data_IF_818371993086
#
_entry.id   IF_818371993086
#
_cell.length_a   1.000
_cell.length_b   1.000
_cell.length_c   1.000
_cell.angle_alpha   90.00
_cell.angle_beta   90.00
_cell.angle_gamma   90.00
#
_symmetry.space_group_name_H-M   'P 1'
#
loop_
_entity.id
_entity.type
_entity.pdbx_description
1 polymer ?
#
# COMPACT_ATOMS: atom_id res chain seq x y z
N UNK A 1 18.23 1.08 0.38
CA UNK A 1 18.62 1.55 1.39
C UNK A 1 17.64 2.66 1.93
N UNK A 2 17.56 3.40 3.27
CA UNK A 2 17.04 4.61 3.23
C UNK A 2 17.96 5.57 3.48
N UNK A 3 17.80 6.83 3.65
CA UNK A 3 17.83 7.82 4.63
C UNK A 3 17.54 8.75 4.98
N UNK A 4 17.57 9.96 5.91
CA UNK A 4 17.01 10.71 6.85
C UNK A 4 18.10 11.93 6.67
N UNK A 5 17.09 13.17 6.26
CA UNK A 5 18.14 14.50 6.08
C UNK A 5 17.09 15.23 7.72
N UNK A 6 18.11 15.67 8.50
CA UNK A 6 17.82 16.60 9.68
C UNK A 6 18.32 17.23 10.25
N UNK A 7 18.08 18.18 11.02
CA UNK A 7 18.53 19.51 11.82
C UNK A 7 19.83 18.83 12.48
N UNK A 8 21.44 19.51 12.56
CA UNK A 8 22.63 18.78 13.06
C UNK A 8 22.67 18.30 14.31
N UNK A 9 21.85 18.81 15.09
CA UNK A 9 21.58 18.40 17.03
C UNK A 9 20.66 17.22 16.63
N UNK A 10 19.86 16.64 15.89
CA UNK A 10 19.12 15.31 15.96
C UNK A 10 20.20 14.30 15.11
N UNK A 11 20.90 14.72 13.96
CA UNK A 11 21.41 13.84 13.51
C UNK A 11 22.71 13.11 13.83
N UNK A 12 22.72 14.01 15.28
CA UNK A 12 24.00 12.78 16.08
C UNK A 12 23.37 11.95 16.57
N UNK A 13 22.37 12.13 17.19
CA UNK A 13 21.41 11.08 17.54
C UNK A 13 21.41 10.01 16.99
N UNK A 14 20.72 10.21 16.08
CA UNK A 14 19.78 9.20 14.52
C UNK A 14 21.37 8.34 14.28
N UNK A 15 22.41 8.80 14.11
CA UNK A 15 23.60 8.38 13.78
C UNK A 15 24.44 7.65 14.99
N UNK A 16 23.74 8.00 15.74
CA UNK A 16 24.20 7.04 17.43
C UNK A 16 23.26 5.57 17.48
N UNK A 17 21.83 5.91 17.28
CA UNK A 17 20.74 5.44 16.86
C UNK A 17 20.96 4.00 15.95
N UNK A 18 21.25 4.54 14.75
CA UNK A 18 21.73 3.64 14.09
C UNK A 18 22.88 2.78 14.05
N UNK A 19 23.80 3.17 14.36
CA UNK A 19 24.91 1.99 15.29
C UNK A 19 24.52 1.75 16.20
N UNK A 20 23.99 1.61 17.35
CA UNK A 20 23.42 0.72 18.23
C UNK A 20 22.28 -0.29 17.77
N UNK A 21 21.47 0.12 16.81
CA UNK A 21 20.30 -0.63 16.12
C UNK A 21 20.49 -1.22 14.89
N UNK A 22 21.79 -1.23 14.02
CA UNK A 22 21.97 -1.70 12.72
C UNK A 22 23.87 -1.79 12.61
N UNK A 23 24.21 -1.45 13.45
CA UNK A 23 25.81 -1.51 13.34
C UNK A 23 26.71 -0.92 12.46
N UNK A 24 25.30 -0.06 11.57
CA UNK A 24 25.69 0.92 10.61
C UNK A 24 25.08 0.34 9.29
N UNK A 25 25.52 0.96 8.29
CA UNK A 25 24.71 0.75 6.46
C UNK A 25 26.61 -0.17 6.28
N UNK A 26 26.32 -1.22 5.72
CA UNK A 26 27.42 -1.44 5.20
C UNK A 26 27.92 -0.71 3.67
N UNK A 27 29.33 -0.86 3.51
CA UNK A 27 29.51 0.17 2.19
C UNK A 27 29.45 -0.38 1.11
N UNK A 28 29.41 -1.28 1.26
CA UNK A 28 28.96 -1.96 -0.40
C UNK A 28 27.79 -1.25 -0.88
N UNK A 29 26.55 -0.75 0.23
CA UNK A 29 24.96 -0.72 -0.06
C UNK A 29 25.35 0.74 -0.68
N UNK A 30 25.96 1.14 0.44
CA UNK A 30 26.08 2.68 -0.20
C UNK A 30 26.66 3.18 -1.01
N UNK A 31 27.84 2.15 -1.54
CA UNK A 31 28.57 2.62 -3.06
C UNK A 31 27.59 2.16 -4.37
N UNK A 32 26.53 1.12 -3.83
CA UNK A 32 25.78 1.07 -4.74
C UNK A 32 24.54 1.53 -4.62
N UNK A 33 24.19 2.48 -3.94
CA UNK A 33 23.10 3.25 -3.82
C UNK A 33 23.89 4.82 -4.46
N UNK A 34 24.69 5.24 -4.15
CA UNK A 34 25.95 6.74 -4.69
C UNK A 34 25.38 6.26 -6.05
N UNK A 35 26.08 5.30 -6.52
CA UNK A 35 26.03 4.90 -7.86
C UNK A 35 24.67 4.83 -8.81
N UNK A 36 23.74 4.12 -7.88
CA UNK A 36 22.17 4.18 -8.81
C UNK A 36 21.81 5.77 -8.83
N UNK A 37 21.92 6.48 -7.69
CA UNK A 37 21.65 7.95 -7.57
C UNK A 37 22.27 8.89 -8.85
N UNK A 38 23.48 8.52 -9.32
CA UNK A 38 24.01 9.04 -10.27
C UNK A 38 24.37 8.84 -11.67
N UNK A 39 23.17 7.69 -11.49
CA UNK A 39 23.25 6.85 -12.73
C UNK A 39 22.04 6.62 -13.72
N UNK A 40 20.84 6.35 -12.40
CA UNK A 40 19.57 5.94 -12.95
C UNK A 40 18.43 6.24 -13.52
N UNK A 41 18.71 7.54 -14.12
CA UNK A 41 17.65 8.16 -14.76
C UNK A 41 16.87 7.59 -15.40
N UNK A 42 17.25 6.69 -16.37
CA UNK A 42 16.71 5.94 -17.44
C UNK A 42 15.67 4.67 -16.56
N UNK A 43 16.14 4.06 -15.56
CA UNK A 43 15.17 2.90 -14.69
C UNK A 43 14.29 3.51 -14.07
N UNK A 44 14.70 4.64 -13.43
CA UNK A 44 13.64 5.61 -12.86
C UNK A 44 12.49 5.83 -13.70
N UNK A 45 12.70 5.90 -15.26
CA UNK A 45 11.78 7.02 -15.94
C UNK A 45 11.11 5.62 -16.48
N UNK A 46 11.87 4.57 -16.91
CA UNK A 46 10.69 3.39 -17.09
C UNK A 46 10.08 2.81 -16.11
N UNK A 47 10.39 2.90 -14.75
CA UNK A 47 9.59 2.23 -13.87
C UNK A 47 8.53 3.15 -13.16
N UNK A 48 8.45 4.71 -13.80
CA UNK A 48 7.59 5.33 -13.57
C UNK A 48 6.51 5.35 -14.15
N UNK A 49 6.77 4.74 -15.50
CA UNK A 49 5.80 4.70 -16.36
C UNK A 49 5.17 2.95 -16.22
N UNK A 50 5.59 2.07 -15.80
CA UNK A 50 4.99 0.78 -15.26
C UNK A 50 4.10 1.09 -13.70
N UNK A 51 4.18 2.13 -12.78
CA UNK A 51 3.70 2.12 -11.96
C UNK A 51 2.39 3.05 -12.35
N UNK A 52 2.83 4.26 -12.97
CA UNK A 52 1.43 4.86 -13.67
C UNK A 52 0.78 4.06 -14.04
N UNK A 53 0.96 2.97 -15.21
CA UNK A 53 0.16 2.12 -15.65
C UNK A 53 -0.49 1.23 -14.72
N UNK A 54 -0.32 0.48 -13.90
CA UNK A 54 -0.68 0.00 -12.55
C UNK A 54 -1.43 0.59 -11.78
N UNK A 55 -1.31 1.76 -11.07
CA UNK A 55 -1.95 2.40 -10.66
C UNK A 55 -2.98 2.89 -11.17
N UNK A 56 -3.07 3.49 -12.55
CA UNK A 56 -4.20 3.89 -13.55
C UNK A 56 -5.39 2.96 -13.32
N UNK A 57 -4.75 1.39 -13.80
CA UNK A 57 -5.87 0.14 -14.11
C UNK A 57 -6.17 0.22 -12.85
N UNK A 58 -5.74 0.07 -11.39
CA UNK A 58 -6.38 -0.57 -10.10
C UNK A 58 -7.16 0.62 -10.03
N UNK A 59 -6.79 1.88 -9.97
CA UNK A 59 -8.00 3.18 -9.46
C UNK A 59 -9.10 3.20 -10.37
N UNK A 60 -8.92 2.83 -11.58
CA UNK A 60 -10.01 2.81 -12.72
C UNK A 60 -11.31 1.75 -12.36
N UNK A 61 -10.77 0.44 -11.71
CA UNK A 61 -11.35 -0.86 -11.28
C UNK A 61 -11.82 -0.26 -9.59
N UNK A 62 -11.40 0.58 -8.98
CA UNK A 62 -12.07 0.51 -7.51
C UNK A 62 -12.86 2.19 -7.39
N UNK A 63 -12.97 2.92 -8.52
CA UNK A 63 -13.87 3.65 -8.89
C UNK A 63 -15.38 2.86 -9.15
N UNK A 64 -15.52 1.91 -9.54
CA UNK A 64 -16.95 1.49 -10.02
C UNK A 64 -17.16 0.39 -8.84
N UNK A 65 -15.86 0.43 -7.59
CA UNK A 65 -16.53 -0.55 -6.33
C UNK A 65 -17.38 0.36 -5.42
N UNK A 66 -18.37 0.12 -5.14
CA UNK A 66 -19.39 0.81 -3.82
C UNK A 66 -19.29 0.88 -3.12
N UNK A 67 -19.32 1.86 -2.22
CA UNK A 67 -18.90 1.68 -0.57
C UNK A 67 -17.48 1.60 -0.26
N UNK A 68 -16.59 1.83 -0.95
CA UNK A 68 -15.12 2.27 -0.48
C UNK A 68 -14.53 3.63 -1.54
N UNK A 69 -13.81 4.58 -0.55
CA UNK A 69 -13.45 5.65 -1.20
C UNK A 69 -11.86 5.68 -1.42
N UNK A 70 -11.56 6.54 -2.21
CA UNK A 70 -9.81 6.61 -2.37
C UNK A 70 -9.40 7.63 -2.75
N UNK A 71 -8.14 8.45 -2.63
CA UNK A 71 -7.53 9.60 -3.07
C UNK A 71 -6.41 8.52 -4.09
N UNK A 72 -6.58 9.01 -5.49
CA UNK A 72 -5.68 8.64 -6.52
C UNK A 72 -4.57 9.04 -6.56
N UNK A 73 -2.96 8.33 -5.97
CA UNK A 73 -1.83 8.68 -5.32
C UNK A 73 -1.04 9.41 -6.74
N UNK A 74 -0.45 10.43 -6.12
CA UNK A 74 0.48 11.00 -7.44
C UNK A 74 1.88 9.85 -7.18
N UNK A 75 2.10 9.54 -6.35
CA UNK A 75 3.77 8.79 -6.28
C UNK A 75 3.52 7.36 -5.41
N UNK A 76 4.49 6.75 -5.47
CA UNK A 76 4.23 5.68 -4.68
C UNK A 76 3.92 4.12 -5.25
N UNK A 77 3.71 2.96 -4.47
CA UNK A 77 3.80 1.89 -5.02
C UNK A 77 2.43 1.01 -4.24
N UNK A 78 1.71 2.11 -3.48
CA UNK A 78 -0.02 1.46 -3.54
C UNK A 78 -0.22 2.20 -2.93
N UNK A 79 -2.24 1.87 -3.29
CA UNK A 79 -3.24 2.52 -2.94
C UNK A 79 -3.94 2.55 -1.55
N UNK A 80 -4.48 3.42 -1.01
CA UNK A 80 -4.75 3.51 0.64
C UNK A 80 -6.49 3.85 0.27
N UNK A 81 -7.23 2.51 0.78
CA UNK A 81 -8.73 2.58 0.41
C UNK A 81 -9.51 2.95 1.59
N UNK A 82 -10.17 3.49 1.58
CA UNK A 82 -11.05 3.95 2.80
C UNK A 82 -12.57 2.76 2.67
N UNK A 83 -12.12 1.88 3.72
CA UNK A 83 -13.49 0.83 3.63
C UNK A 83 -14.16 1.14 4.89
N UNK A 84 -14.17 2.75 5.85
CA UNK A 84 -14.90 2.51 6.92
C UNK A 84 -16.44 3.02 6.93
N UNK A 85 -16.95 2.87 5.61
CA UNK A 85 -18.18 2.85 5.09
C UNK A 85 -19.02 1.43 5.16
N UNK A 86 -17.77 0.40 5.05
CA UNK A 86 -18.16 -1.03 5.23
C UNK A 86 -18.10 -1.61 6.50
N UNK A 87 -17.42 -1.51 6.74
CA UNK A 87 -16.34 -2.18 7.66
C UNK A 87 -15.75 -0.93 8.78
N UNK A 88 -15.66 -1.24 9.88
CA UNK A 88 -14.78 -0.38 10.83
C UNK A 88 -13.29 -0.54 11.52
N UNK A 89 -13.59 -2.47 11.25
CA UNK A 89 -12.07 -2.52 11.99
C UNK A 89 -11.42 -3.60 10.72
N UNK A 90 -10.70 -2.67 10.18
CA UNK A 90 -9.47 -2.96 8.77
C UNK A 90 -9.05 -4.26 8.72
N UNK A 91 -8.59 -4.92 10.31
CA UNK A 91 -7.68 -5.39 10.58
C UNK A 91 -9.24 -7.36 10.07
N UNK A 92 -10.17 -7.14 11.03
CA UNK A 92 -11.64 -7.74 10.42
C UNK A 92 -11.62 -8.09 9.11
N UNK A 93 -12.02 -7.23 8.47
CA UNK A 93 -12.31 -7.16 6.55
C UNK A 93 -10.84 -7.22 5.93
N UNK A 94 -9.74 -7.30 6.48
CA UNK A 94 -8.27 -7.80 5.83
C UNK A 94 -8.42 -9.45 5.82
N UNK A 95 -8.50 -10.13 7.18
CA UNK A 95 -8.91 -11.56 7.43
C UNK A 95 -9.74 -12.05 7.12
N UNK A 96 -11.14 -11.96 6.37
CA UNK A 96 -12.28 -11.87 5.73
C UNK A 96 -11.94 -12.14 4.39
N UNK A 97 -11.36 -11.25 4.19
CA UNK A 97 -11.17 -11.00 2.63
C UNK A 97 -9.98 -12.16 2.52
N UNK A 98 -8.98 -12.30 3.24
CA UNK A 98 -8.58 -13.18 2.82
C UNK A 98 -8.79 -14.48 2.96
N UNK A 99 -9.45 -14.93 4.30
CA UNK A 99 -10.35 -16.45 4.08
C UNK A 99 -11.17 -16.31 2.82
N UNK A 100 -12.25 -15.59 2.35
CA UNK A 100 -13.09 -15.86 1.54
C UNK A 100 -12.35 -15.48 0.04
N UNK A 101 -11.71 -15.12 -0.57
CA UNK A 101 -10.97 -14.40 -1.41
C UNK A 101 -9.77 -14.46 -2.06
N UNK A 102 -8.94 -15.21 -1.17
CA UNK A 102 -7.03 -15.48 -0.77
C UNK A 102 -6.45 -14.09 -1.53
N UNK A 103 -7.36 -12.81 -1.12
CA UNK A 103 -6.51 -11.77 -1.40
C UNK A 103 -5.85 -11.04 -0.30
N UNK A 104 -4.79 -10.86 -0.09
CA UNK A 104 -3.98 -10.44 0.96
C UNK A 104 -3.85 -8.70 0.60
N UNK A 105 -4.68 -8.27 1.86
CA UNK A 105 -4.37 -6.36 1.74
C UNK A 105 -3.97 -5.94 3.17
N UNK A 106 -3.00 -5.28 3.56
CA UNK A 106 -2.83 -4.97 4.56
C UNK A 106 -3.59 -3.81 5.37
N UNK A 107 -3.95 -4.23 6.65
CA UNK A 107 -4.77 -2.98 7.40
C UNK A 107 -4.33 -1.73 7.96
N UNK A 108 -5.16 -0.80 7.40
CA UNK A 108 -4.34 0.80 7.69
C UNK A 108 -3.57 1.04 8.78
N UNK A 109 -4.53 0.14 9.95
CA UNK A 109 -4.10 0.64 11.55
C UNK A 109 -2.62 -0.04 11.76
N UNK A 110 -2.23 -0.40 11.01
CA UNK A 110 -0.29 -1.03 10.81
C UNK A 110 0.61 0.13 10.53
N UNK A 111 -0.30 1.32 9.74
CA UNK A 111 0.66 2.07 9.58
C UNK A 111 0.19 3.86 10.57
N UNK A 112 -0.60 3.27 11.48
CA UNK A 112 -1.23 4.83 12.55
C UNK A 112 -2.52 5.08 12.48
N UNK A 113 -2.25 5.25 13.66
CA UNK A 113 -4.35 5.86 14.20
C UNK A 113 -4.71 6.58 12.76
N UNK A 114 -4.27 7.62 12.12
CA UNK A 114 -4.94 8.16 10.50
C UNK A 114 -5.30 7.12 9.70
N UNK A 115 -4.73 6.04 9.46
CA UNK A 115 -4.99 5.05 8.51
C UNK A 115 -6.25 3.93 9.21
N UNK A 116 -6.53 4.01 10.31
CA UNK A 116 -7.55 3.32 10.54
C UNK A 116 -8.90 3.13 9.48
N UNK A 117 -9.50 2.45 9.42
CA UNK A 117 -10.64 1.87 8.45
C UNK A 117 -10.21 1.85 7.20
N UNK A 118 -8.94 1.90 6.74
CA UNK A 118 -8.30 1.68 5.19
C UNK A 118 -7.76 0.47 5.01
N UNK A 119 -7.61 -0.08 3.95
CA UNK A 119 -6.92 -0.86 3.62
C UNK A 119 -5.68 -0.78 2.45
N UNK A 120 -4.43 -1.30 2.46
CA UNK A 120 -3.19 -0.82 1.79
C UNK A 120 -3.75 -1.97 0.52
N UNK A 121 -3.95 -1.31 -0.91
CA UNK A 121 -3.35 -2.63 -1.88
C UNK A 121 -2.21 -1.84 -2.56
N UNK A 122 -1.54 -3.08 -2.80
CA UNK A 122 -0.32 -2.72 -3.56
C UNK A 122 -0.11 -2.91 -5.00
N UNK A 123 0.99 -2.01 -5.77
CA UNK A 123 0.96 -1.92 -7.06
C UNK A 123 2.38 -2.69 -7.42
N UNK A 124 2.82 -3.65 -6.69
CA UNK A 124 4.22 -4.29 -7.01
C UNK A 124 4.34 -5.48 -7.93
N UNK A 125 2.96 -5.78 -8.11
CA UNK A 125 2.51 -7.01 -8.95
C UNK A 125 2.37 -6.36 -10.37
N UNK A 126 2.63 -8.03 -11.34
CA UNK A 126 1.87 -7.20 -12.87
C UNK A 126 0.48 -7.15 -13.07
N UNK A 127 0.46 -6.82 -13.96
CA UNK A 127 -1.34 -5.63 -14.30
C UNK A 127 -2.45 -7.28 -14.45
N UNK A 128 -2.04 -7.86 -14.59
CA UNK A 128 -2.57 -9.12 -14.88
C UNK A 128 -3.07 -9.65 -13.41
N UNK A 129 -2.70 -9.63 -12.12
CA UNK A 129 -2.34 -9.94 -11.20
C UNK A 129 -2.82 -8.79 -10.43
N UNK A 130 -3.17 -7.46 -10.33
CA UNK A 130 -3.72 -6.83 -10.14
C UNK A 130 -4.85 -6.78 -10.51
N UNK A 131 -4.96 -6.98 -11.21
CA UNK A 131 -6.39 -6.91 -12.50
C UNK A 131 -7.77 -8.49 -11.34
N UNK A 132 -6.84 -9.24 -11.57
CA UNK A 132 -7.30 -10.57 -10.54
C UNK A 132 -7.26 -10.00 -9.23
N UNK A 133 -6.43 -9.21 -8.09
CA UNK A 133 -6.64 -8.57 -6.93
C UNK A 133 -8.10 -7.26 -6.98
N UNK A 134 -8.11 -7.26 -7.79
CA UNK A 134 -9.79 -5.87 -7.91
C UNK A 134 -10.84 -6.86 -7.93
N UNK A 135 -10.87 -8.43 -8.74
CA UNK A 135 -12.28 -8.83 -9.32
C UNK A 135 -12.61 -9.27 -8.08
N UNK A 136 -11.25 -10.03 -7.12
CA UNK A 136 -11.25 -10.77 -5.76
C UNK A 136 -11.99 -9.58 -4.94
N UNK A 137 -11.53 -8.49 -4.88
CA UNK A 137 -12.31 -7.37 -3.87
C UNK A 137 -13.35 -7.22 -4.32
N UNK A 138 -13.54 -7.05 -5.62
CA UNK A 138 -15.01 -7.06 -5.72
C UNK A 138 -16.48 -8.15 -5.49
N UNK A 139 -15.86 -9.00 -5.84
CA UNK A 139 -16.53 -10.24 -5.43
C UNK A 139 -16.93 -10.47 -3.57
N UNK A 140 -16.03 -9.96 -3.23
CA UNK A 140 -15.99 -9.96 -1.56
C UNK A 140 -16.91 -9.06 -1.50
N UNK A 141 -17.02 -7.53 -1.55
CA UNK A 141 -17.56 -6.13 -1.50
C UNK A 141 -19.39 -6.75 -2.18
N UNK A 142 -19.02 -7.49 -3.03
CA UNK A 142 -20.65 -7.78 -3.26
C UNK A 142 -21.56 -9.00 -2.46
N UNK A 143 -20.40 -9.84 -1.96
CA UNK A 143 -21.35 -11.16 -0.92
C UNK A 143 -21.52 -10.78 0.16
N UNK A 144 -20.60 -9.38 0.69
CA UNK A 144 -20.88 -8.69 1.99
C UNK A 144 -22.04 -7.92 2.10
N UNK A 145 -22.26 -7.03 0.86
CA UNK A 145 -23.69 -6.47 1.08
C UNK A 145 -24.79 -7.31 0.85
N UNK A 146 -24.47 -8.26 0.54
CA UNK A 146 -25.89 -9.01 0.34
C UNK A 146 -26.00 -9.80 1.50
N UNK A 147 -25.48 -10.54 2.42
CA UNK A 147 -25.50 -10.62 3.73
C UNK A 147 -25.92 -9.50 4.84
N UNK A 148 -25.58 -8.43 4.88
CA UNK A 148 -26.12 -6.99 5.92
C UNK A 148 -27.50 -6.68 4.84
N UNK A 149 -28.39 -6.95 3.77
CA UNK A 149 -29.68 -6.58 3.21
C UNK A 149 -30.54 -7.82 4.00
N UNK A 150 -30.24 -9.06 4.33
CA UNK A 150 -30.40 -10.68 4.69
C UNK A 150 -30.94 -9.91 6.36
N UNK A 151 -30.03 -9.66 6.47
CA UNK A 151 -30.29 -9.32 8.45
C UNK A 151 -30.46 -8.21 8.91
N UNK A 152 -31.52 -7.26 7.86
CA UNK A 152 -31.83 -6.24 8.23
C UNK A 152 -33.61 -5.80 7.85
N UNK A 153 -34.21 -7.49 7.81
CA UNK A 153 -35.59 -7.65 7.13
C UNK A 153 -36.09 -9.02 8.37
N UNK A 154 -35.35 -8.54 9.42
CA UNK A 154 -35.91 -10.15 10.49
C UNK A 154 -36.41 -9.39 12.07
#
# INVERSE_FOLDING_TARGET
>A
MGWVVAPDDLTQHLGEFAAMSQFGCPQFIQDASAFALNNDEFYVREMREVYRERRDVVCERLLKMPGIRFNKPDAGMFVMIDISGICEDDNQFARDLLANESLSLLPGSAFGNMTRGHVRFSLVQPVSVLVEGCDRLERFLKSDNSQKNHSSVA
#
